data_IF_493641588450
#
_entry.id   IF_493641588450
#
_cell.length_a   1.000
_cell.length_b   1.000
_cell.length_c   1.000
_cell.angle_alpha   90.00
_cell.angle_beta   90.00
_cell.angle_gamma   90.00
#
_symmetry.space_group_name_H-M   'P 1'
#
loop_
_entity.id
_entity.type
_entity.pdbx_description
1 polymer ?
#
# COMPACT_ATOMS: atom_id res chain seq x y z
N UNK A 1 -23.89 0.60 13.42
CA UNK A 1 -23.41 -0.26 13.02
C UNK A 1 -22.10 -0.61 13.16
N UNK A 2 -21.68 -1.18 13.71
CA UNK A 2 -19.87 -1.61 13.55
C UNK A 2 -19.21 -1.33 11.87
N UNK A 3 -18.28 -0.84 11.61
CA UNK A 3 -18.07 -0.99 10.41
C UNK A 3 -16.80 -1.80 10.70
N UNK A 4 -16.41 -3.38 10.34
CA UNK A 4 -15.68 -4.04 10.02
C UNK A 4 -15.13 -3.61 9.53
N UNK A 5 -13.66 -3.02 9.96
CA UNK A 5 -12.31 -2.68 9.75
C UNK A 5 -11.93 -4.25 8.42
N UNK A 6 -12.17 -3.78 7.02
CA UNK A 6 -11.76 -5.22 6.44
C UNK A 6 -10.14 -5.07 7.07
N UNK A 7 -9.23 -6.38 7.77
CA UNK A 7 -8.01 -6.21 7.84
C UNK A 7 -7.07 -6.75 6.36
N UNK A 8 -6.74 -6.17 5.62
CA UNK A 8 -5.66 -6.78 4.60
C UNK A 8 -4.25 -6.75 5.09
N UNK A 9 -3.73 -7.69 4.74
CA UNK A 9 -2.19 -8.54 5.41
C UNK A 9 -1.46 -7.50 4.17
N UNK A 10 -0.18 -7.19 5.37
CA UNK A 10 0.72 -6.88 4.99
C UNK A 10 1.48 -7.00 3.18
N UNK A 11 1.53 -8.44 3.04
CA UNK A 11 1.74 -8.67 1.88
C UNK A 11 0.64 -8.30 0.74
N UNK A 12 -0.74 -8.18 0.96
CA UNK A 12 -2.02 -7.82 0.04
C UNK A 12 -1.70 -6.12 -0.14
N UNK A 13 -1.55 -5.76 0.63
CA UNK A 13 -1.21 -4.19 1.04
C UNK A 13 0.24 -4.20 -0.26
N UNK A 14 1.32 -4.37 0.24
CA UNK A 14 2.18 -4.88 -0.73
C UNK A 14 2.19 -4.66 -2.05
N UNK A 15 1.40 -6.38 -2.74
CA UNK A 15 0.99 -5.96 -3.83
C UNK A 15 0.35 -5.30 -4.63
N UNK A 16 -0.60 -4.12 -3.86
CA UNK A 16 -1.68 -3.42 -4.64
C UNK A 16 -0.62 -2.20 -4.99
N UNK A 17 -0.15 -1.68 -3.90
CA UNK A 17 1.12 -0.61 -3.92
C UNK A 17 1.84 -0.77 -5.01
N UNK A 18 2.84 -2.07 -4.95
CA UNK A 18 3.42 -2.18 -6.23
C UNK A 18 3.35 -2.31 -7.79
N UNK A 19 1.90 -2.60 -7.74
CA UNK A 19 0.87 -2.26 -9.01
C UNK A 19 0.50 -0.90 -9.19
N UNK A 20 0.46 -0.22 -8.39
CA UNK A 20 0.01 0.72 -8.01
C UNK A 20 1.37 1.91 -8.58
N UNK A 21 2.47 1.25 -8.49
CA UNK A 21 3.88 1.98 -8.56
C UNK A 21 4.37 1.74 -9.82
N UNK A 22 3.76 0.27 -10.39
CA UNK A 22 4.37 0.20 -11.86
C UNK A 22 3.51 0.92 -13.22
N UNK A 23 2.60 1.88 -12.43
CA UNK A 23 1.80 2.47 -13.64
C UNK A 23 1.07 2.29 -14.55
N UNK A 24 1.55 0.79 -14.56
CA UNK A 24 0.59 0.00 -15.48
C UNK A 24 -1.05 0.01 -15.71
N UNK A 25 -1.69 0.70 -14.53
CA UNK A 25 -3.22 0.70 -14.17
C UNK A 25 -2.95 1.99 -12.86
N UNK A 26 -4.49 3.00 -13.62
CA UNK A 26 -5.01 3.64 -13.00
C UNK A 26 -5.61 3.62 -11.90
N UNK A 27 -5.44 3.88 -10.87
CA UNK A 27 -5.50 3.91 -9.19
C UNK A 27 -7.25 3.61 -9.01
N UNK A 28 -7.90 3.91 -10.21
CA UNK A 28 -9.30 3.64 -10.01
C UNK A 28 -9.55 2.14 -10.73
N UNK A 29 -8.98 1.91 -11.74
CA UNK A 29 -8.30 0.39 -12.53
C UNK A 29 -8.80 -0.76 -11.18
N UNK A 30 -7.54 -0.47 -10.53
CA UNK A 30 -6.63 -1.00 -9.19
C UNK A 30 -7.81 -1.54 -7.90
N UNK A 31 -8.37 -0.39 -7.66
CA UNK A 31 -9.51 0.20 -7.06
C UNK A 31 -10.75 -1.32 -7.30
N UNK A 32 -11.19 -0.76 -8.51
CA UNK A 32 -11.72 -2.20 -9.08
C UNK A 32 -11.58 -3.51 -9.22
N UNK A 33 -10.03 -3.92 -9.61
CA UNK A 33 -9.82 -4.69 -9.74
C UNK A 33 -9.58 -5.17 -8.05
N UNK A 34 -9.33 -4.57 -7.10
CA UNK A 34 -9.23 -5.37 -5.96
C UNK A 34 -10.34 -4.93 -4.95
N UNK A 35 -11.53 -4.60 -5.64
CA UNK A 35 -12.47 -4.03 -4.54
C UNK A 35 -12.42 -3.44 -3.48
N UNK A 36 -11.33 -2.43 -3.97
CA UNK A 36 -10.54 -1.49 -2.93
C UNK A 36 -11.34 -0.28 -3.53
N UNK A 37 -11.46 0.93 -2.08
CA UNK A 37 -11.52 2.54 -2.68
C UNK A 37 -9.97 3.15 -3.20
N UNK A 38 -9.93 3.94 -4.15
CA UNK A 38 -8.97 4.50 -4.39
C UNK A 38 -7.82 4.99 -3.47
N UNK A 39 -8.87 6.23 -2.43
CA UNK A 39 -7.81 6.77 -1.94
C UNK A 39 -7.07 5.48 -0.71
N UNK A 40 -7.58 4.24 -0.32
CA UNK A 40 -7.05 3.27 0.18
C UNK A 40 -6.18 3.04 -0.33
N UNK A 41 -6.07 3.11 -1.73
CA UNK A 41 -4.47 2.57 -2.77
C UNK A 41 -3.77 3.66 -2.47
N UNK A 42 -3.82 5.03 -2.70
CA UNK A 42 -3.44 6.08 -2.53
C UNK A 42 -2.70 6.38 -0.88
N UNK A 43 -3.37 6.02 0.52
CA UNK A 43 -2.74 6.03 1.52
C UNK A 43 -1.87 4.71 1.64
N UNK A 44 -1.85 3.55 1.47
CA UNK A 44 -1.03 2.66 1.28
C UNK A 44 0.44 3.28 -0.20
N UNK A 45 0.25 3.98 -0.82
CA UNK A 45 1.10 3.81 -1.77
C UNK A 45 2.35 5.06 -0.84
N UNK A 46 1.53 6.16 -0.08
CA UNK A 46 2.00 6.40 0.71
C UNK A 46 2.98 5.94 2.13
N UNK A 47 2.28 5.55 2.69
CA UNK A 47 2.67 4.51 3.83
C UNK A 47 3.72 3.79 3.51
N UNK A 48 3.80 3.24 2.22
CA UNK A 48 5.08 2.45 1.96
C UNK A 48 6.14 2.86 1.56
N UNK A 49 6.08 4.36 0.85
CA UNK A 49 7.34 4.89 0.47
C UNK A 49 7.98 5.80 1.70
N UNK A 50 7.07 6.18 2.86
CA UNK A 50 7.54 6.54 3.97
C UNK A 50 8.11 5.79 4.91
N UNK A 51 7.79 4.45 4.49
CA UNK A 51 8.57 3.25 4.86
C UNK A 51 9.70 3.05 4.24
N UNK A 52 9.36 3.03 3.05
CA UNK A 52 10.39 2.46 1.88
C UNK A 52 11.73 2.73 2.46
N UNK A 53 12.07 4.27 2.98
CA UNK A 53 13.08 5.33 2.99
C UNK A 53 13.47 4.45 4.89
N UNK A 54 13.01 4.05 5.00
CA UNK A 54 13.46 3.13 6.24
C UNK A 54 14.26 1.81 6.23
N UNK A 55 13.63 1.28 5.23
CA UNK A 55 14.32 0.24 4.55
C UNK A 55 15.93 0.02 4.09
N UNK A 56 15.75 1.08 3.30
CA UNK A 56 17.21 1.78 2.86
C UNK A 56 18.37 2.86 4.02
N UNK A 57 17.43 3.13 4.90
CA UNK A 57 18.04 4.16 6.38
C UNK A 57 18.50 2.70 7.45
N UNK A 58 18.06 1.40 6.84
CA UNK A 58 18.36 0.50 8.04
C UNK A 58 20.28 0.30 8.21
N UNK A 59 21.26 1.22 8.20
CA UNK A 59 22.45 0.95 8.64
C UNK A 59 22.81 1.92 9.29
N UNK A 60 21.99 2.43 10.20
CA UNK A 60 22.39 3.37 11.62
C UNK A 60 21.67 3.03 12.74
N UNK A 61 21.05 1.67 13.08
CA UNK A 61 20.29 0.85 14.06
C UNK A 61 21.23 -0.18 14.43
N UNK A 62 22.25 -0.65 14.80
CA UNK A 62 22.46 -2.20 15.74
C UNK A 62 22.13 -1.12 16.98
N UNK A 63 22.19 -1.70 18.72
CA UNK A 63 22.59 -2.98 19.00
C UNK A 63 21.23 -3.85 18.88
#
# INVERSE_FOLDING_TARGET
MKRTRRKFSAAFKLKVVLEALKEQSTLSELAHKYELHPNVISRWKAEFLDNAESVFDSDTQKP
#
